data_IF_313341220669
#
_entry.id   IF_313341220669
#
_cell.length_a   1.000
_cell.length_b   1.000
_cell.length_c   1.000
_cell.angle_alpha   90.00
_cell.angle_beta   90.00
_cell.angle_gamma   90.00
#
_symmetry.space_group_name_H-M   'P 1'
#
loop_
_entity.id
_entity.type
_entity.pdbx_description
1 polymer ?
#
# COMPACT_ATOMS: atom_id res chain seq x y z
N UNK A 1 -20.85 -33.49 4.58
CA UNK A 1 -21.20 -32.38 3.73
C UNK A 1 -20.11 -32.56 2.37
N UNK A 2 -20.09 -32.32 1.03
CA UNK A 2 -19.64 -32.02 -0.05
C UNK A 2 -19.46 -30.48 0.38
N UNK A 3 -18.02 -29.94 0.58
CA UNK A 3 -18.37 -28.59 0.26
C UNK A 3 -17.64 -28.49 -1.31
N UNK A 4 -19.17 -27.93 -2.11
CA UNK A 4 -19.18 -27.32 -3.45
C UNK A 4 -18.37 -26.03 -3.55
N UNK A 5 -17.27 -26.66 -4.34
CA UNK A 5 -16.02 -25.99 -4.55
C UNK A 5 -17.11 -24.66 -5.56
N UNK A 6 -16.27 -23.32 -4.98
CA UNK A 6 -17.52 -22.37 -6.07
C UNK A 6 -16.13 -21.08 -6.43
N UNK A 7 -15.45 -20.70 -7.21
CA UNK A 7 -14.47 -19.80 -7.78
C UNK A 7 -14.46 -18.35 -7.51
N UNK A 8 -16.17 -18.05 -6.90
CA UNK A 8 -16.17 -16.83 -6.59
C UNK A 8 -15.67 -16.47 -5.43
N UNK A 9 -15.06 -17.36 -4.67
CA UNK A 9 -14.50 -17.37 -3.15
C UNK A 9 -13.02 -16.74 -3.16
N UNK A 10 -12.41 -17.50 -4.39
CA UNK A 10 -10.92 -17.32 -4.27
C UNK A 10 -10.63 -15.67 -4.45
N UNK A 11 -12.03 -15.44 -5.86
CA UNK A 11 -11.91 -14.11 -6.64
C UNK A 11 -12.11 -12.79 -5.37
N UNK A 12 -13.02 -13.15 -4.20
CA UNK A 12 -13.08 -12.50 -3.55
C UNK A 12 -11.80 -12.19 -2.61
N UNK A 13 -11.08 -13.16 -2.69
CA UNK A 13 -10.05 -13.32 -1.46
C UNK A 13 -9.03 -12.36 -2.21
N UNK A 14 -8.45 -12.74 -3.74
CA UNK A 14 -7.98 -11.72 -4.56
C UNK A 14 -7.92 -10.23 -4.21
N UNK A 15 -9.28 -9.74 -3.99
CA UNK A 15 -9.60 -8.50 -4.80
C UNK A 15 -9.32 -7.88 -2.81
N UNK A 16 -9.68 -8.63 -1.90
CA UNK A 16 -9.50 -8.12 -0.39
C UNK A 16 -7.80 -8.00 -0.39
N UNK A 17 -6.68 -9.07 -0.98
CA UNK A 17 -5.58 -8.56 -0.76
C UNK A 17 -4.86 -7.43 -1.55
N UNK A 18 -5.71 -7.37 -2.83
CA UNK A 18 -5.40 -6.21 -3.72
C UNK A 18 -6.05 -4.62 -2.97
N UNK A 19 -6.86 -4.83 -1.77
CA UNK A 19 -7.56 -3.66 -1.17
C UNK A 19 -6.59 -3.03 -0.43
N UNK A 20 -6.37 -4.24 0.33
CA UNK A 20 -4.85 -4.45 1.40
C UNK A 20 -3.91 -3.93 1.10
N UNK A 21 -3.41 -4.18 -0.01
CA UNK A 21 -2.20 -3.74 -0.87
C UNK A 21 -2.10 -2.22 -0.99
N UNK A 22 -3.57 -1.56 -1.58
CA UNK A 22 -3.79 -0.17 -1.36
C UNK A 22 -3.90 0.28 -0.50
N UNK A 23 -4.92 0.09 0.67
CA UNK A 23 -4.63 0.63 2.33
C UNK A 23 -3.36 1.12 2.69
N UNK A 24 -2.25 -0.27 2.34
CA UNK A 24 -1.06 0.25 3.15
C UNK A 24 -0.41 1.22 2.72
N UNK A 25 -0.21 1.21 1.08
CA UNK A 25 0.22 2.73 0.72
C UNK A 25 -0.32 3.63 1.24
N UNK A 26 -1.27 3.92 0.90
CA UNK A 26 -1.97 4.98 1.92
C UNK A 26 -1.74 5.35 3.05
N UNK A 27 -1.77 4.52 3.80
CA UNK A 27 -1.18 4.80 5.20
C UNK A 27 0.23 4.95 5.25
N UNK A 28 1.07 4.24 4.99
CA UNK A 28 2.09 4.34 5.11
C UNK A 28 2.61 6.27 4.58
N UNK A 29 1.84 6.84 3.08
CA UNK A 29 2.32 8.09 3.03
C UNK A 29 1.77 8.81 3.78
N UNK A 30 0.58 8.51 4.20
CA UNK A 30 -0.23 9.64 5.37
C UNK A 30 0.49 9.61 6.59
N UNK A 31 1.36 8.19 7.32
CA UNK A 31 1.98 8.42 7.81
C UNK A 31 3.67 9.19 7.79
N UNK A 32 3.99 9.11 6.95
CA UNK A 32 5.51 9.39 6.39
C UNK A 32 5.07 11.11 6.23
N UNK A 33 3.94 11.60 5.57
CA UNK A 33 3.26 13.34 5.40
C UNK A 33 3.06 13.59 7.00
N UNK A 34 2.74 12.91 8.41
CA UNK A 34 2.40 13.15 9.11
C UNK A 34 3.88 13.77 10.28
N UNK A 35 4.18 12.81 9.71
CA UNK A 35 5.90 12.63 10.56
C UNK A 35 6.51 13.31 10.24
N UNK A 36 6.97 13.55 9.08
CA UNK A 36 7.86 15.00 8.09
C UNK A 36 7.50 16.29 8.21
N UNK A 37 5.67 16.40 8.63
CA UNK A 37 5.40 17.57 8.55
C UNK A 37 5.62 18.26 10.27
N UNK A 38 5.61 16.85 11.15
CA UNK A 38 5.78 17.35 12.37
C UNK A 38 7.41 17.38 12.68
N UNK A 39 7.90 16.51 12.47
CA UNK A 39 9.62 17.23 12.09
C UNK A 39 10.11 18.19 11.54
N UNK A 40 9.52 18.81 10.37
CA UNK A 40 9.82 19.83 9.86
C UNK A 40 9.34 21.33 10.54
N UNK A 41 7.84 21.39 11.19
CA UNK A 41 7.95 21.57 11.99
C UNK A 41 8.57 22.22 13.15
N UNK A 42 9.05 21.23 14.22
CA UNK A 42 10.22 21.32 15.34
C UNK A 42 11.27 21.83 14.92
N UNK A 43 11.84 21.66 13.58
CA UNK A 43 13.26 22.17 12.80
C UNK A 43 13.24 23.91 12.84
N UNK A 44 12.08 24.16 12.21
CA UNK A 44 11.40 25.41 12.36
C UNK A 44 11.54 26.52 13.08
N UNK A 45 10.15 25.61 14.13
CA UNK A 45 10.49 26.17 15.71
C UNK A 45 12.06 26.13 16.35
N UNK A 46 12.86 25.47 16.10
CA UNK A 46 14.06 26.05 16.50
C UNK A 46 14.88 26.59 15.78
N UNK A 47 15.09 26.99 14.55
CA UNK A 47 15.25 28.11 13.63
C UNK A 47 14.75 29.18 14.35
N UNK A 48 13.29 29.50 15.08
CA UNK A 48 12.90 30.67 14.93
C UNK A 48 11.99 30.97 13.89
N UNK A 49 12.36 30.31 12.84
CA UNK A 49 11.59 30.75 11.30
C UNK A 49 10.18 30.18 11.19
N UNK A 50 9.45 29.68 12.06
CA UNK A 50 7.64 29.22 11.63
C UNK A 50 6.65 29.63 11.13
N UNK A 51 7.04 30.62 11.04
CA UNK A 51 6.35 31.91 10.00
C UNK A 51 6.31 32.56 8.86
N UNK A 52 7.98 32.36 8.82
CA UNK A 52 8.81 32.65 7.88
C UNK A 52 8.36 31.92 6.55
N UNK A 53 8.77 31.87 4.93
CA UNK A 53 8.43 31.35 3.99
C UNK A 53 9.71 30.38 4.28
N UNK A 54 10.63 30.53 4.80
CA UNK A 54 11.83 29.45 4.94
C UNK A 54 11.67 28.48 5.82
N UNK A 55 10.59 27.99 7.11
CA UNK A 55 10.35 27.62 8.13
C UNK A 55 8.84 26.39 7.44
N UNK A 56 8.08 27.55 6.00
CA UNK A 56 6.99 26.49 5.41
C UNK A 56 7.66 25.77 4.65
N UNK A 57 8.63 26.07 4.00
CA UNK A 57 9.41 25.35 2.69
C UNK A 57 9.89 23.93 3.83
N UNK A 58 10.75 24.12 4.92
CA UNK A 58 11.39 22.99 5.80
C UNK A 58 9.74 22.28 5.87
N UNK A 59 8.88 22.45 6.76
CA UNK A 59 7.81 21.59 6.89
C UNK A 59 7.38 20.34 5.41
N UNK A 60 7.41 21.71 4.47
CA UNK A 60 6.66 21.07 3.10
C UNK A 60 7.95 20.10 2.47
N UNK A 61 9.27 20.19 2.50
CA UNK A 61 10.28 19.20 2.50
C UNK A 61 10.34 18.33 2.63
N UNK A 62 10.83 18.39 4.30
CA UNK A 62 10.54 17.12 5.30
C UNK A 62 9.25 16.25 5.11
N UNK A 63 8.15 16.86 4.61
CA UNK A 63 6.92 15.75 4.91
C UNK A 63 6.73 14.94 3.17
N UNK A 64 7.29 15.84 2.04
CA UNK A 64 7.90 15.45 0.79
C UNK A 64 8.87 14.40 1.06
N UNK A 65 9.42 14.40 2.01
CA UNK A 65 10.98 13.48 1.40
C UNK A 65 10.51 12.78 2.64
N UNK A 66 9.77 12.07 3.20
CA UNK A 66 9.34 11.28 4.84
C UNK A 66 8.15 10.34 3.93
N UNK A 67 7.02 11.34 3.01
CA UNK A 67 6.19 10.59 2.38
C UNK A 67 7.16 9.57 1.16
N UNK A 68 7.69 9.96 0.47
CA UNK A 68 8.25 9.38 -0.80
C UNK A 68 9.02 8.42 -0.13
N UNK A 69 9.86 8.32 0.99
CA UNK A 69 10.29 7.12 1.75
C UNK A 69 9.19 6.28 2.31
N UNK A 70 8.43 6.43 2.68
CA UNK A 70 7.72 5.92 3.17
C UNK A 70 6.78 5.11 2.42
N UNK A 71 6.45 6.00 0.80
CA UNK A 71 5.94 4.87 -0.36
C UNK A 71 6.57 3.96 -0.92
N UNK A 72 8.27 4.57 -0.56
CA UNK A 72 9.38 3.26 -1.28
C UNK A 72 9.05 1.92 -0.64
N UNK A 73 9.34 1.94 1.05
CA UNK A 73 9.20 1.14 1.93
C UNK A 73 7.95 0.36 1.59
N UNK A 74 6.71 1.03 1.72
CA UNK A 74 4.72 0.19 1.37
C UNK A 74 5.10 -0.56 0.05
N UNK A 75 6.29 -0.38 -1.12
CA UNK A 75 6.07 -0.51 -2.91
C UNK A 75 6.40 -2.46 -2.47
N UNK A 76 7.14 -2.51 -1.94
CA UNK A 76 8.14 -3.95 -1.21
C UNK A 76 6.54 -4.92 -0.93
N UNK A 77 6.20 -4.47 0.15
CA UNK A 77 5.57 -5.08 1.25
C UNK A 77 3.53 -5.51 0.60
N UNK A 78 3.03 -3.95 -0.60
CA UNK A 78 2.38 -4.47 -1.30
C UNK A 78 2.45 -4.73 -2.52
N UNK A 79 3.90 -5.37 -3.52
CA UNK A 79 4.23 -5.83 -3.96
C UNK A 79 3.58 -7.33 -3.53
N UNK A 80 4.08 -8.09 -2.36
CA UNK A 80 3.84 -9.58 -2.14
C UNK A 80 2.75 -9.81 -2.00
N UNK A 81 1.59 -8.91 -1.29
CA UNK A 81 0.14 -9.09 -1.18
C UNK A 81 -0.47 -9.29 -2.81
N UNK A 82 0.07 -8.77 -3.85
CA UNK A 82 -0.19 -8.46 -4.95
C UNK A 82 0.23 -10.02 -5.97
N UNK A 83 1.29 -10.41 -5.72
CA UNK A 83 1.78 -11.80 -5.74
C UNK A 83 0.89 -12.72 -5.66
N UNK A 84 1.08 -12.39 -4.06
CA UNK A 84 -0.17 -13.96 -3.31
C UNK A 84 -1.41 -13.76 -4.73
N UNK A 85 -2.18 -12.62 -4.67
CA UNK A 85 -3.35 -12.79 -5.28
C UNK A 85 -3.53 -12.95 -6.78
N UNK A 86 -2.40 -12.75 -7.60
CA UNK A 86 -2.23 -13.19 -9.08
C UNK A 86 -1.89 -14.68 -8.36
N UNK A 87 -1.12 -15.18 -7.76
CA UNK A 87 -1.05 -16.57 -7.80
C UNK A 87 -2.10 -17.63 -7.46
N UNK A 88 -3.32 -17.11 -6.76
CA UNK A 88 -5.03 -17.48 -6.56
C UNK A 88 -5.20 -17.77 -7.45
N UNK A 89 -5.43 -16.71 -8.30
CA UNK A 89 -6.24 -16.22 -9.50
C UNK A 89 -5.58 -17.31 -10.71
N UNK A 90 -4.28 -17.67 -10.84
CA UNK A 90 -3.84 -18.25 -11.55
C UNK A 90 -4.17 -19.55 -11.54
N UNK A 91 -4.01 -20.09 -10.36
CA UNK A 91 -4.65 -21.47 -9.43
C UNK A 91 -5.46 -21.64 -10.31
N UNK A 92 -6.83 -20.95 -9.94
CA UNK A 92 -8.66 -20.55 -10.55
C UNK A 92 -9.01 -20.70 -11.96
N UNK A 93 -7.41 -20.28 -12.86
CA UNK A 93 -7.97 -20.76 -14.08
C UNK A 93 -6.84 -21.89 -14.18
N UNK A 94 -5.90 -22.38 -13.85
CA UNK A 94 -5.37 -23.86 -14.07
C UNK A 94 -6.98 -24.63 -13.89
N UNK A 95 -7.16 -24.67 -12.62
CA UNK A 95 -8.40 -25.88 -12.57
C UNK A 95 -9.41 -25.61 -13.25
N UNK A 96 -10.17 -24.27 -13.42
CA UNK A 96 -10.75 -24.04 -14.71
C UNK A 96 -10.86 -24.69 -16.00
N UNK A 97 -9.16 -24.47 -16.61
CA UNK A 97 -9.25 -25.13 -17.56
C UNK A 97 -8.75 -26.34 -17.98
N UNK A 98 -8.62 -27.32 -16.59
CA UNK A 98 -8.13 -28.67 -16.55
C UNK A 98 -9.74 -29.16 -16.21
N UNK A 99 -10.67 -28.63 -15.87
CA UNK A 99 -12.12 -29.07 -15.85
C UNK A 99 -12.86 -28.74 -17.10
N UNK A 100 -12.79 -28.25 -17.86
CA UNK A 100 -12.80 -27.80 -19.10
C UNK A 100 -12.04 -28.89 -20.43
N UNK A 101 -10.82 -29.34 -19.96
CA UNK A 101 -10.03 -30.08 -20.80
C UNK A 101 -10.67 -31.69 -20.73
N UNK A 102 -11.23 -31.68 -19.31
CA UNK A 102 -11.88 -32.83 -18.73
C UNK A 102 -12.87 -33.04 -19.34
N UNK A 103 -14.22 -32.22 -19.54
CA UNK A 103 -15.20 -32.14 -20.03
C UNK A 103 -15.65 -32.25 -21.52
#
# INVERSE_FOLDING_TARGET
>A
MAVKYDPSVIQEMADQLYARARTMVAQSVLLGLLFGSATGAVVALFLGELRSEIGVGLVVTFAALCAVLGASSARTKTLSLRLQAQELLCQVQIEMNTRRAAS
#
